data_IF_294752324625
#
_entry.id   IF_294752324625
#
_cell.length_a   1.000
_cell.length_b   1.000
_cell.length_c   1.000
_cell.angle_alpha   90.00
_cell.angle_beta   90.00
_cell.angle_gamma   90.00
#
_symmetry.space_group_name_H-M   'P 1'
#
loop_
_entity.id
_entity.type
_entity.pdbx_description
1 polymer ?
#
# COMPACT_ATOMS: atom_id res chain seq x y z
N UNK A 1 -6.46 -19.07 -22.45
CA UNK A 1 -5.28 -19.24 -21.77
C UNK A 1 -5.49 -18.59 -20.73
N UNK A 2 -4.52 -19.62 -20.01
CA UNK A 2 -4.18 -18.70 -18.68
C UNK A 2 -3.34 -17.82 -18.11
N UNK A 3 -2.96 -17.34 -19.38
CA UNK A 3 -1.72 -15.94 -19.18
C UNK A 3 -2.15 -14.54 -18.20
N UNK A 4 -3.29 -14.30 -18.14
CA UNK A 4 -3.91 -13.64 -17.05
C UNK A 4 -4.06 -13.84 -15.71
N UNK A 5 -4.26 -15.14 -15.70
CA UNK A 5 -4.16 -15.56 -14.23
C UNK A 5 -2.75 -15.98 -13.63
N UNK A 6 -1.89 -15.56 -14.14
CA UNK A 6 -0.14 -15.53 -13.46
C UNK A 6 0.20 -14.41 -13.45
N UNK A 7 -0.44 -13.51 -13.66
CA UNK A 7 -0.17 -11.89 -13.32
C UNK A 7 0.25 -11.85 -11.82
N UNK A 8 0.90 -11.35 -11.34
CA UNK A 8 0.37 -10.73 -9.79
C UNK A 8 0.13 -9.55 -9.67
N UNK A 9 -0.88 -9.30 -9.08
CA UNK A 9 -0.81 -8.05 -8.19
C UNK A 9 0.20 -6.84 -8.18
N UNK A 10 0.23 -5.85 -8.32
CA UNK A 10 0.96 -4.97 -7.87
C UNK A 10 0.77 -3.83 -6.93
N UNK A 11 1.51 -3.98 -5.69
CA UNK A 11 1.48 -3.25 -4.61
C UNK A 11 2.44 -2.05 -4.63
N UNK A 12 1.98 -0.99 -4.71
CA UNK A 12 3.01 0.35 -4.07
C UNK A 12 2.80 0.78 -2.86
N UNK A 13 4.53 0.61 -2.84
CA UNK A 13 4.91 0.88 -1.47
C UNK A 13 5.65 2.21 -0.94
N UNK A 14 5.05 2.82 -0.08
CA UNK A 14 5.30 4.13 0.10
C UNK A 14 5.91 4.41 1.93
N UNK A 15 7.33 4.58 1.89
CA UNK A 15 7.60 4.49 3.05
C UNK A 15 8.99 5.34 2.83
N UNK A 16 9.38 6.72 3.73
CA UNK A 16 10.55 7.34 3.49
C UNK A 16 11.20 6.72 3.91
N UNK A 17 11.66 5.98 5.20
CA UNK A 17 12.99 5.13 5.14
C UNK A 17 13.03 4.20 4.72
N UNK A 18 14.59 3.90 4.18
CA UNK A 18 15.24 2.95 3.31
C UNK A 18 15.00 1.55 3.38
N UNK A 19 15.35 1.40 5.11
CA UNK A 19 15.72 0.03 5.26
C UNK A 19 14.52 -0.46 5.63
N UNK A 20 13.11 0.86 6.32
CA UNK A 20 11.49 -0.26 6.29
C UNK A 20 11.21 -0.44 4.83
N UNK A 21 11.35 0.47 4.03
CA UNK A 21 10.68 0.43 2.76
C UNK A 21 10.66 -1.13 2.12
N UNK A 22 12.52 -1.40 2.20
CA UNK A 22 13.32 -2.36 1.74
C UNK A 22 12.69 -3.91 2.03
N UNK A 23 12.49 -3.75 3.73
CA UNK A 23 11.90 -4.81 4.58
C UNK A 23 10.44 -5.35 4.10
N UNK A 24 9.38 -3.77 3.75
CA UNK A 24 8.50 -4.09 3.52
C UNK A 24 8.28 -4.52 2.19
N UNK A 25 9.21 -4.01 1.10
CA UNK A 25 8.83 -4.64 -0.14
C UNK A 25 9.58 -6.31 -0.43
N UNK A 26 10.44 -6.58 0.55
CA UNK A 26 10.77 -8.15 0.65
C UNK A 26 10.12 -9.28 0.87
N UNK A 27 9.46 -8.55 2.05
CA UNK A 27 8.00 -9.26 2.68
C UNK A 27 6.70 -9.35 1.67
N UNK A 28 6.70 -8.67 1.21
CA UNK A 28 5.52 -8.56 -0.04
C UNK A 28 5.97 -9.16 -1.32
N UNK A 29 6.92 -8.94 -1.82
CA UNK A 29 7.31 -9.74 -3.51
C UNK A 29 7.67 -11.12 -2.72
N UNK A 30 8.29 -11.51 -1.44
CA UNK A 30 8.34 -13.03 -0.77
C UNK A 30 6.59 -13.79 -0.85
N UNK A 31 5.83 -13.01 -0.48
CA UNK A 31 3.94 -13.01 -0.74
C UNK A 31 3.51 -13.15 -2.21
N UNK A 32 4.08 -13.23 -3.19
CA UNK A 32 3.84 -13.18 -4.21
C UNK A 32 2.98 -12.16 -4.82
N UNK A 33 3.24 -10.93 -4.42
CA UNK A 33 3.04 -9.60 -5.33
C UNK A 33 4.17 -9.02 -6.16
N UNK A 34 3.98 -8.13 -7.23
CA UNK A 34 4.98 -7.19 -7.74
C UNK A 34 4.44 -5.69 -6.75
N UNK A 35 5.90 -5.17 -6.33
CA UNK A 35 6.65 -4.01 -6.02
C UNK A 35 6.81 -3.08 -6.67
N UNK A 36 6.45 -2.52 -6.24
CA UNK A 36 6.84 -0.58 -6.64
C UNK A 36 6.99 0.33 -5.97
N UNK A 37 8.22 0.99 -5.20
CA UNK A 37 8.34 1.95 -4.44
C UNK A 37 8.68 2.98 -4.96
N UNK A 38 7.53 4.13 -3.70
CA UNK A 38 7.82 5.49 -3.71
C UNK A 38 8.31 5.74 -2.18
N UNK A 39 8.95 7.03 -2.45
CA UNK A 39 9.39 7.26 -0.90
C UNK A 39 8.51 8.19 -0.39
N UNK A 40 7.91 9.03 -1.23
CA UNK A 40 6.47 10.34 -0.48
C UNK A 40 5.76 9.87 -1.63
N UNK A 41 4.81 10.77 -0.79
CA UNK A 41 3.34 11.14 -1.80
C UNK A 41 3.44 11.44 -2.99
N UNK A 42 4.26 12.45 -3.67
CA UNK A 42 4.31 13.25 -4.74
C UNK A 42 5.07 12.06 -6.01
N UNK A 43 5.88 10.99 -5.35
CA UNK A 43 6.46 10.28 -6.26
C UNK A 43 5.19 9.02 -6.43
N UNK A 44 4.34 8.60 -5.13
CA UNK A 44 3.39 7.46 -5.26
C UNK A 44 2.39 8.23 -6.35
N UNK A 45 2.25 9.25 -6.26
CA UNK A 45 0.90 9.97 -7.24
C UNK A 45 1.58 9.96 -8.88
N UNK A 46 3.11 10.23 -9.40
CA UNK A 46 3.66 10.19 -10.43
C UNK A 46 3.29 8.75 -10.78
N UNK A 47 3.57 7.41 -9.64
CA UNK A 47 3.76 6.19 -10.53
C UNK A 47 1.93 6.43 -10.91
N UNK A 48 1.22 6.40 -10.33
CA UNK A 48 -0.25 6.43 -9.97
C UNK A 48 -1.13 6.33 -11.34
N UNK A 49 -0.25 7.88 -11.56
CA UNK A 49 -0.89 8.69 -13.03
C UNK A 49 -0.15 8.08 -14.13
N UNK A 50 1.02 7.33 -13.74
CA UNK A 50 1.80 6.64 -15.42
C UNK A 50 1.56 5.40 -15.19
N UNK A 51 1.03 4.46 -14.11
CA UNK A 51 0.79 2.95 -14.17
C UNK A 51 -1.14 3.26 -13.89
N UNK A 52 -1.52 1.62 -14.94
CA UNK A 52 -2.77 1.70 -14.60
C UNK A 52 -2.66 -0.24 -13.84
N UNK A 53 -1.86 -0.63 -13.42
CA UNK A 53 -1.79 -1.42 -12.83
C UNK A 53 -1.48 -2.23 -11.38
N UNK A 54 -1.76 -0.44 -10.86
CA UNK A 54 -1.61 -0.94 -9.31
C UNK A 54 -2.47 -1.25 -8.94
N UNK A 55 -2.60 -2.35 -8.18
CA UNK A 55 -3.69 -3.22 -7.69
C UNK A 55 -3.95 -2.37 -5.83
N UNK A 56 -2.89 -2.14 -5.06
CA UNK A 56 -3.34 -1.82 -3.47
C UNK A 56 -1.79 -0.51 -3.32
N UNK A 57 -2.20 0.12 -2.78
CA UNK A 57 -1.33 1.21 -2.68
C UNK A 57 -1.08 0.80 -0.20
N UNK A 58 0.03 0.42 -0.37
CA UNK A 58 0.53 0.42 0.95
C UNK A 58 1.51 1.41 1.58
N UNK A 59 0.89 2.31 2.45
CA UNK A 59 2.11 3.38 2.45
C UNK A 59 2.14 3.48 3.74
N UNK A 60 2.77 4.20 4.92
CA UNK A 60 3.28 4.78 5.97
C UNK A 60 2.22 5.99 6.18
N UNK A 61 1.55 6.18 7.20
CA UNK A 61 1.38 7.39 7.64
C UNK A 61 2.35 8.29 7.67
N UNK A 62 2.92 8.07 8.62
CA UNK A 62 3.92 9.18 8.89
C UNK A 62 5.26 9.44 7.63
N UNK A 63 4.56 10.47 6.43
CA UNK A 63 5.79 10.60 5.27
C UNK A 63 5.87 11.97 5.12
N UNK A 64 7.05 12.33 4.85
CA UNK A 64 7.46 14.01 4.95
C UNK A 64 6.63 14.23 3.42
N UNK A 65 6.64 15.58 3.29
CA UNK A 65 6.45 15.71 1.63
C UNK A 65 4.70 17.14 1.66
N UNK A 66 4.63 17.07 0.99
CA UNK A 66 3.44 17.78 0.51
C UNK A 66 2.32 17.48 1.04
N UNK A 67 1.88 15.82 1.63
CA UNK A 67 1.06 15.12 1.67
C UNK A 67 1.31 13.88 2.66
N UNK A 68 1.02 13.32 3.74
CA UNK A 68 1.22 12.56 4.81
C UNK A 68 0.27 11.49 4.02
N UNK A 69 0.15 9.99 4.53
CA UNK A 69 -0.24 9.01 4.37
C UNK A 69 -1.78 9.09 4.19
N UNK A 70 -2.24 9.60 5.27
CA UNK A 70 -3.92 9.56 5.09
C UNK A 70 -4.34 10.67 3.95
N UNK A 71 -3.50 11.81 3.55
CA UNK A 71 -3.85 12.28 2.68
C UNK A 71 -3.74 12.20 1.28
N UNK A 72 -2.18 10.71 1.34
CA UNK A 72 -2.85 10.34 0.08
C UNK A 72 -3.28 8.95 -0.35
N UNK A 73 -3.65 8.87 0.88
CA UNK A 73 -4.93 7.64 0.95
C UNK A 73 -6.25 8.17 0.20
N UNK A 74 -6.54 8.91 0.67
CA UNK A 74 -7.71 10.20 0.41
C UNK A 74 -7.98 10.53 -1.18
N UNK A 75 -6.49 10.95 -1.57
CA UNK A 75 -6.10 11.38 -2.83
C UNK A 75 -6.44 10.45 -3.96
N UNK A 76 -5.90 8.84 -3.42
CA UNK A 76 -6.25 7.40 -4.18
C UNK A 76 -7.86 7.41 -4.05
N UNK A 77 -8.17 7.23 -2.92
CA UNK A 77 -9.66 7.02 -3.15
C UNK A 77 -10.36 7.64 -3.83
N UNK A 78 -10.47 8.84 -4.31
CA UNK A 78 -11.20 10.38 -4.89
C UNK A 78 -10.52 9.99 -6.66
N UNK A 79 -9.30 9.72 -6.93
CA UNK A 79 -8.59 9.55 -7.93
C UNK A 79 -9.03 7.83 -8.90
N UNK A 80 -8.43 7.09 -7.94
CA UNK A 80 -8.28 5.69 -8.32
C UNK A 80 -9.30 4.68 -7.37
N UNK A 81 -10.60 5.22 -8.00
CA UNK A 81 -11.18 3.95 -6.82
C UNK A 81 -11.22 2.90 -6.47
N UNK A 82 -10.82 1.80 -7.48
CA UNK A 82 -10.78 0.73 -7.68
C UNK A 82 -9.46 0.00 -6.65
N UNK A 83 -8.54 1.20 -6.75
CA UNK A 83 -7.54 0.65 -6.35
C UNK A 83 -7.54 0.80 -4.26
N UNK A 84 -7.18 -0.63 -3.84
CA UNK A 84 -7.16 -0.55 -2.49
C UNK A 84 -6.16 -0.26 -1.73
N UNK A 85 -6.66 0.19 -0.40
CA UNK A 85 -5.59 0.90 0.25
C UNK A 85 -5.05 0.22 1.40
N UNK A 86 -3.48 -0.10 2.09
CA UNK A 86 -3.76 -0.40 3.61
C UNK A 86 -2.43 0.97 4.03
N UNK A 87 -3.27 1.15 5.44
CA UNK A 87 -2.15 2.06 5.72
C UNK A 87 -1.68 1.95 7.21
N UNK A 88 -0.10 2.24 7.26
CA UNK A 88 0.65 1.98 8.44
C UNK A 88 0.43 3.29 9.73
N UNK A 89 0.74 2.75 10.78
CA UNK A 89 1.01 3.67 11.65
C UNK A 89 1.88 2.64 12.68
N UNK A 90 2.55 3.59 13.44
CA UNK A 90 2.80 3.74 14.86
C UNK A 90 2.17 4.06 16.13
N UNK A 91 1.23 5.52 15.41
CA UNK A 91 0.63 5.84 16.68
C UNK A 91 -0.52 5.57 17.10
N UNK A 92 -0.47 5.52 18.24
CA UNK A 92 -1.81 5.28 19.01
C UNK A 92 -3.15 5.73 18.86
N UNK A 93 -3.00 6.95 18.21
CA UNK A 93 -4.03 8.03 18.03
C UNK A 93 -4.96 7.79 16.62
N UNK A 94 -4.13 6.73 15.90
CA UNK A 94 -4.93 6.85 14.44
C UNK A 94 -5.48 5.61 14.28
N UNK A 95 -6.66 5.34 13.99
CA UNK A 95 -7.36 3.94 13.46
C UNK A 95 -7.75 3.89 12.46
N UNK A 96 -8.38 2.46 12.10
CA UNK A 96 -8.87 2.01 10.17
C UNK A 96 -10.15 3.08 10.23
N UNK A 97 -11.18 3.61 11.17
CA UNK A 97 -12.01 4.23 10.75
C UNK A 97 -11.36 6.28 10.27
N UNK A 98 -9.81 6.51 10.16
CA UNK A 98 -9.72 7.41 9.97
C UNK A 98 -9.22 7.75 8.22
N UNK A 99 -8.75 6.52 8.16
CA UNK A 99 -8.77 6.12 6.69
C UNK A 99 -10.59 6.22 5.87
N UNK A 100 -10.50 6.44 4.38
CA UNK A 100 -11.11 6.27 2.90
C UNK A 100 -12.01 5.17 2.98
N UNK A 101 -13.54 4.55 3.39
CA UNK A 101 -14.06 3.39 3.38
C UNK A 101 -12.92 2.46 2.61
N UNK A 102 -13.21 1.30 3.10
CA UNK A 102 -12.43 0.18 2.45
C UNK A 102 -11.19 0.11 2.63
N UNK A 103 -10.46 0.98 3.66
CA UNK A 103 -9.06 1.15 3.91
C UNK A 103 -9.17 0.25 4.77
N UNK A 104 -7.65 -0.18 4.70
CA UNK A 104 -7.42 -1.25 6.44
C UNK A 104 -6.06 -0.68 6.61
N UNK A 105 -6.05 -0.75 8.36
CA UNK A 105 -5.13 -0.11 8.77
C UNK A 105 -4.17 -1.24 9.68
N UNK A 106 -3.16 -1.11 9.52
CA UNK A 106 -1.95 -2.15 9.97
C UNK A 106 -1.01 -1.32 11.20
N UNK A 107 -1.70 -1.57 12.63
CA UNK A 107 -0.30 -1.46 13.58
C UNK A 107 1.19 -1.72 13.78
N UNK A 108 1.90 -0.68 13.51
CA UNK A 108 3.50 -1.07 13.88
C UNK A 108 3.65 -1.46 15.58
N UNK A 109 4.29 -2.30 15.49
CA UNK A 109 4.96 -3.21 14.28
C UNK A 109 4.04 -4.42 13.93
N UNK A 110 4.16 -4.87 12.90
CA UNK A 110 2.90 -5.73 12.40
C UNK A 110 4.03 -7.25 11.86
N UNK A 111 3.21 -8.17 11.83
CA UNK A 111 3.69 -9.50 11.48
C UNK A 111 3.58 -9.90 10.03
N UNK A 112 4.55 -10.83 9.28
CA UNK A 112 4.45 -10.31 7.82
C UNK A 112 3.15 -11.56 7.72
N UNK A 113 2.69 -12.10 8.54
CA UNK A 113 1.75 -12.83 8.41
C UNK A 113 0.47 -12.08 8.54
N UNK A 114 -0.03 -11.06 9.40
CA UNK A 114 -0.58 -9.59 9.06
C UNK A 114 -0.70 -8.93 7.67
N UNK A 115 0.54 -8.71 7.37
CA UNK A 115 0.64 -8.29 5.98
C UNK A 115 0.02 -8.73 4.70
N UNK A 116 0.37 -10.49 4.60
CA UNK A 116 -0.03 -11.30 3.70
C UNK A 116 -1.35 -11.50 3.92
N UNK A 117 -2.30 -11.64 4.86
CA UNK A 117 -3.47 -11.63 5.03
C UNK A 117 -4.32 -10.67 4.81
N UNK A 118 -4.01 -9.65 5.03
CA UNK A 118 -4.74 -8.21 4.47
C UNK A 118 -4.78 -8.13 2.58
N UNK A 119 -3.25 -8.48 2.25
CA UNK A 119 -3.20 -8.13 0.99
C UNK A 119 -4.21 -9.36 -0.02
N UNK A 120 -3.82 -10.59 1.18
CA UNK A 120 -4.62 -11.71 -0.27
C UNK A 120 -6.23 -11.15 0.12
N UNK A 121 -7.00 -10.80 1.11
CA UNK A 121 -7.88 -10.75 1.39
C UNK A 121 -8.65 -9.43 0.24
N UNK A 122 -8.10 -8.00 0.17
CA UNK A 122 -7.38 -7.24 -0.50
C UNK A 122 -7.73 -7.73 -1.96
N UNK A 123 -6.96 -8.51 -2.40
CA UNK A 123 -6.59 -8.86 -3.93
C UNK A 123 -7.18 -10.03 -4.39
N UNK A 124 -7.74 -10.77 -3.51
CA UNK A 124 -8.65 -12.12 -3.77
C UNK A 124 -7.50 -13.15 -4.03
N UNK A 125 -6.00 -12.92 -3.69
CA UNK A 125 -5.21 -13.88 -4.18
C UNK A 125 -5.49 -15.00 -2.40
N UNK A 126 -4.80 -16.32 -2.90
CA UNK A 126 -5.09 -17.56 -1.56
C UNK A 126 -3.57 -18.03 -1.14
#
# INVERSE_FOLDING_TARGET
>A
MGLSASRKPVVLIVEDEFLLRMDAADMIAGAGFEVVEASNADQAIEILEARRDISVVFTDIQIPGSMDGLKLAQAVRGRWPPIKIVATSGRLNIEERDLPEGGRFLRKPYSPSQVMGVLRELTGIA
#
